data_IF_448743336209
#
_entry.id   IF_448743336209
#
_cell.length_a   1.000
_cell.length_b   1.000
_cell.length_c   1.000
_cell.angle_alpha   90.00
_cell.angle_beta   90.00
_cell.angle_gamma   90.00
#
_symmetry.space_group_name_H-M   'P 1'
#
loop_
_entity.id
_entity.type
_entity.pdbx_description
1 polymer ?
#
# COMPACT_ATOMS: atom_id res chain seq x y z
N UNK A 1 5.10 -77.92 -15.91
CA UNK A 1 4.27 -78.11 -16.65
C UNK A 1 3.95 -76.95 -17.84
N UNK A 2 4.64 -77.33 -18.91
CA UNK A 2 4.94 -76.20 -20.33
C UNK A 2 4.15 -76.22 -20.69
N UNK A 3 3.73 -74.80 -21.07
CA UNK A 3 2.78 -74.60 -22.76
C UNK A 3 3.44 -72.90 -23.07
N UNK A 4 3.70 -73.64 -23.89
CA UNK A 4 3.89 -71.98 -25.22
C UNK A 4 2.89 -71.88 -25.68
N UNK A 5 2.40 -71.01 -26.37
CA UNK A 5 2.09 -70.11 -27.55
C UNK A 5 2.45 -69.34 -28.19
N UNK A 6 3.06 -69.01 -29.60
CA UNK A 6 2.91 -68.59 -30.64
C UNK A 6 2.41 -67.09 -30.89
N UNK A 7 3.36 -66.29 -31.54
CA UNK A 7 3.18 -65.13 -32.17
C UNK A 7 1.94 -65.23 -33.00
N UNK A 8 1.63 -64.01 -33.26
CA UNK A 8 1.00 -63.14 -34.52
C UNK A 8 1.53 -61.74 -34.59
N UNK A 9 2.66 -61.72 -35.78
CA UNK A 9 3.05 -60.41 -36.28
C UNK A 9 2.04 -59.56 -37.20
N UNK A 10 1.59 -58.80 -36.42
CA UNK A 10 0.85 -57.56 -37.57
C UNK A 10 1.46 -56.57 -37.61
N UNK A 11 2.11 -56.31 -38.96
CA UNK A 11 2.57 -54.87 -39.31
C UNK A 11 1.39 -53.94 -39.67
N UNK A 12 1.47 -52.67 -39.01
CA UNK A 12 0.59 -51.80 -38.95
C UNK A 12 1.41 -50.75 -39.64
N UNK A 13 0.94 -50.25 -40.47
CA UNK A 13 1.79 -49.14 -41.09
C UNK A 13 0.61 -47.43 -40.57
N UNK A 14 1.90 -46.92 -39.84
CA UNK A 14 1.31 -45.34 -39.21
C UNK A 14 1.93 -44.53 -40.15
N UNK A 15 0.91 -43.58 -40.47
CA UNK A 15 0.48 -43.12 -41.25
C UNK A 15 1.10 -41.71 -40.55
N UNK A 16 2.28 -40.55 -40.21
CA UNK A 16 2.37 -39.79 -38.98
C UNK A 16 1.70 -38.85 -39.72
N UNK A 17 0.56 -38.44 -39.36
CA UNK A 17 0.24 -37.01 -39.38
C UNK A 17 1.05 -35.89 -38.38
N UNK A 18 1.85 -35.48 -38.83
CA UNK A 18 2.62 -34.57 -38.49
C UNK A 18 1.54 -33.34 -37.50
N UNK A 19 1.31 -32.77 -36.54
CA UNK A 19 0.48 -31.59 -35.60
C UNK A 19 1.69 -30.38 -35.89
N UNK A 20 1.76 -29.32 -36.37
CA UNK A 20 2.33 -28.67 -36.53
C UNK A 20 2.22 -27.55 -35.68
N UNK A 21 2.56 -28.05 -34.30
CA UNK A 21 2.45 -27.15 -33.02
C UNK A 21 2.69 -25.71 -33.49
N UNK A 22 1.94 -25.16 -33.17
CA UNK A 22 1.98 -23.40 -33.67
C UNK A 22 2.58 -22.93 -31.85
N UNK A 23 3.71 -22.80 -31.64
CA UNK A 23 4.31 -22.39 -30.46
C UNK A 23 3.68 -20.43 -30.34
N UNK A 24 2.76 -20.96 -29.33
CA UNK A 24 2.21 -18.96 -29.21
C UNK A 24 3.75 -18.54 -28.37
N UNK A 25 4.08 -17.60 -28.94
CA UNK A 25 5.01 -16.73 -28.26
C UNK A 25 4.40 -16.06 -27.30
N UNK A 26 4.75 -16.98 -25.97
CA UNK A 26 4.59 -16.69 -24.83
C UNK A 26 4.92 -15.27 -24.12
N UNK A 27 4.01 -14.14 -24.01
CA UNK A 27 4.41 -12.60 -24.03
C UNK A 27 5.33 -12.50 -22.54
N UNK A 28 5.97 -11.70 -22.57
CA UNK A 28 7.21 -11.22 -22.00
C UNK A 28 6.31 -11.26 -20.80
N UNK A 29 6.94 -11.96 -19.49
CA UNK A 29 6.39 -11.81 -18.34
C UNK A 29 6.76 -10.28 -18.01
N UNK A 30 5.67 -9.92 -17.00
CA UNK A 30 5.89 -8.27 -16.29
C UNK A 30 7.24 -8.63 -15.73
N UNK A 31 8.42 -7.70 -15.80
CA UNK A 31 9.41 -7.33 -15.03
C UNK A 31 8.98 -7.25 -13.60
N UNK A 32 9.29 -8.49 -13.06
CA UNK A 32 9.57 -8.43 -11.48
C UNK A 32 9.89 -7.33 -10.96
N UNK A 33 8.48 -6.66 -9.94
CA UNK A 33 8.89 -5.59 -9.62
C UNK A 33 10.10 -5.84 -8.56
N UNK A 34 10.94 -4.98 -8.36
CA UNK A 34 12.40 -4.78 -7.58
C UNK A 34 11.81 -5.40 -5.79
N UNK A 35 12.43 -5.85 -5.05
CA UNK A 35 12.06 -5.48 -3.53
C UNK A 35 11.77 -4.25 -3.06
N UNK A 36 10.80 -3.35 -1.99
CA UNK A 36 11.07 -2.47 -1.71
C UNK A 36 12.55 -2.52 -0.72
N UNK A 37 13.03 -1.11 -0.57
CA UNK A 37 14.18 -0.91 0.41
C UNK A 37 13.33 -0.82 1.89
N UNK A 38 13.98 -0.72 2.56
CA UNK A 38 13.03 -0.98 3.63
C UNK A 38 14.02 -0.37 4.81
N UNK A 39 13.99 0.67 5.88
CA UNK A 39 14.58 1.24 6.75
C UNK A 39 14.29 1.49 8.00
N UNK A 40 14.06 0.48 8.98
CA UNK A 40 13.65 1.01 10.39
C UNK A 40 14.13 2.30 10.76
N UNK A 41 13.79 2.94 11.59
CA UNK A 41 14.25 4.34 12.39
C UNK A 41 13.26 4.11 13.49
N UNK A 42 13.86 3.56 14.94
CA UNK A 42 13.08 3.41 15.84
C UNK A 42 11.77 2.68 16.17
N UNK A 43 10.62 3.23 16.30
CA UNK A 43 9.24 2.61 15.71
C UNK A 43 8.96 2.84 14.57
N UNK A 44 9.50 3.18 13.55
CA UNK A 44 8.83 3.30 12.28
C UNK A 44 9.98 2.96 11.31
N UNK A 45 8.99 2.69 10.24
CA UNK A 45 9.87 1.73 9.06
C UNK A 45 9.45 2.73 7.92
N UNK A 46 10.79 3.02 7.05
CA UNK A 46 10.49 3.66 5.85
C UNK A 46 10.78 2.86 4.92
N UNK A 47 9.56 2.97 3.83
CA UNK A 47 9.57 2.23 2.75
C UNK A 47 9.80 2.81 1.54
N UNK A 48 10.93 2.79 0.22
CA UNK A 48 10.89 3.37 -0.68
C UNK A 48 10.36 2.20 -2.04
N UNK A 49 9.25 1.95 -3.02
CA UNK A 49 8.92 0.61 -3.64
C UNK A 49 9.85 1.13 -5.07
N UNK A 50 10.28 0.24 -5.93
CA UNK A 50 10.56 0.40 -7.10
C UNK A 50 9.90 0.62 -8.34
N UNK A 51 9.20 1.31 -8.20
CA UNK A 51 8.11 1.99 -8.69
C UNK A 51 8.33 3.11 -9.21
N UNK A 52 7.30 3.18 -10.45
CA UNK A 52 7.69 5.17 -10.93
C UNK A 52 6.31 5.72 -10.63
N UNK A 53 6.48 6.71 -9.64
CA UNK A 53 5.51 7.15 -8.60
C UNK A 53 5.74 8.46 -8.69
N UNK A 54 4.90 9.44 -8.10
CA UNK A 54 5.23 11.15 -7.99
C UNK A 54 5.49 10.72 -6.48
N UNK A 55 4.91 9.53 -5.49
CA UNK A 55 5.26 9.06 -4.10
C UNK A 55 6.31 7.96 -3.91
N UNK A 56 7.23 7.68 -3.96
CA UNK A 56 7.67 6.31 -4.57
C UNK A 56 7.96 6.07 -2.52
N UNK A 57 8.21 6.34 -2.15
CA UNK A 57 8.18 6.55 -0.48
C UNK A 57 7.16 6.79 0.42
N UNK A 58 7.25 5.87 1.71
CA UNK A 58 6.67 6.36 2.47
C UNK A 58 7.04 5.63 3.85
N UNK A 59 6.43 6.18 5.12
CA UNK A 59 6.93 5.61 6.34
C UNK A 59 5.69 5.26 7.30
N UNK A 60 5.82 4.24 7.82
CA UNK A 60 4.88 3.16 8.97
C UNK A 60 4.82 2.89 9.85
N UNK A 61 3.85 3.53 10.38
CA UNK A 61 3.87 2.27 11.74
C UNK A 61 2.54 1.67 12.18
N UNK A 62 2.78 0.45 12.47
CA UNK A 62 1.59 -0.71 12.64
C UNK A 62 1.34 -0.74 14.27
N UNK A 63 0.38 -1.13 14.44
CA UNK A 63 -0.12 -1.61 16.17
C UNK A 63 -0.85 -2.57 16.01
N UNK A 64 -0.18 -3.70 16.85
CA UNK A 64 -1.02 -4.78 17.14
C UNK A 64 -1.29 -4.74 18.28
N UNK A 65 -2.29 -5.37 18.54
CA UNK A 65 -3.34 -6.30 19.88
C UNK A 65 -2.12 -6.90 20.16
N UNK A 66 -1.56 -6.60 21.26
CA UNK A 66 -0.80 -8.11 22.29
C UNK A 66 -1.01 -9.27 22.50
N UNK A 67 -2.51 -9.24 22.65
CA UNK A 67 -3.18 -10.67 22.82
C UNK A 67 -3.97 -11.45 21.72
N UNK A 68 -4.26 -10.50 20.54
CA UNK A 68 -4.57 -11.35 19.39
C UNK A 68 -4.08 -11.40 17.84
N UNK A 69 -2.77 -10.22 18.37
CA UNK A 69 -1.66 -10.46 17.53
C UNK A 69 -2.62 -9.44 16.32
N UNK A 70 -3.79 -9.14 16.36
CA UNK A 70 -4.77 -8.50 15.18
C UNK A 70 -4.28 -6.92 15.06
N UNK A 71 -3.72 -6.35 13.95
CA UNK A 71 -3.44 -5.44 13.81
C UNK A 71 -4.71 -4.25 13.95
N UNK A 72 -4.39 -3.16 14.82
CA UNK A 72 -5.56 -2.27 15.70
C UNK A 72 -4.90 -1.14 14.70
N UNK A 73 -4.05 -0.67 14.58
CA UNK A 73 -3.98 0.35 13.69
C UNK A 73 -2.99 0.60 12.36
N UNK A 74 -2.36 0.61 11.46
CA UNK A 74 -1.39 1.08 10.84
C UNK A 74 -1.46 2.59 10.21
N UNK A 75 -0.50 3.28 10.57
CA UNK A 75 -0.56 5.34 9.78
C UNK A 75 0.80 4.83 9.10
N UNK A 76 0.50 5.35 7.66
CA UNK A 76 1.27 5.50 6.71
C UNK A 76 1.60 6.65 6.33
N UNK A 77 2.49 7.49 6.62
CA UNK A 77 2.75 9.01 5.72
C UNK A 77 3.85 8.93 3.88
N UNK A 78 3.22 9.70 3.51
CA UNK A 78 3.94 9.55 2.13
C UNK A 78 4.19 10.76 1.82
N UNK A 79 4.94 11.48 0.95
CA UNK A 79 5.59 12.59 0.56
C UNK A 79 5.42 12.92 -0.97
N UNK A 80 5.11 13.58 -1.46
CA UNK A 80 4.73 14.51 -3.01
C UNK A 80 5.83 15.01 -3.43
N UNK A 81 6.59 14.93 -3.91
CA UNK A 81 7.94 16.30 -4.03
C UNK A 81 7.46 17.38 -5.04
N UNK A 82 6.53 16.94 -6.07
CA UNK A 82 6.56 17.99 -7.29
C UNK A 82 4.97 18.99 -6.51
N UNK A 83 4.52 18.69 -5.61
CA UNK A 83 3.16 19.28 -4.60
C UNK A 83 3.71 19.72 -3.75
N UNK A 84 5.12 19.58 -3.02
CA UNK A 84 5.46 19.76 -1.64
C UNK A 84 4.51 19.71 -0.72
N UNK A 85 3.75 18.41 -0.47
CA UNK A 85 2.56 17.95 0.34
C UNK A 85 2.87 16.57 0.57
N UNK A 86 2.13 16.29 2.10
CA UNK A 86 2.40 15.07 2.70
C UNK A 86 0.95 14.26 2.40
N UNK A 87 0.73 12.83 1.98
CA UNK A 87 -0.89 12.22 2.26
C UNK A 87 -0.56 11.28 3.62
N UNK A 88 -1.62 11.01 4.18
CA UNK A 88 -1.61 10.00 5.26
C UNK A 88 -2.66 8.77 5.04
N UNK A 89 -2.48 7.62 5.26
CA UNK A 89 -3.39 6.64 5.16
C UNK A 89 -3.47 6.03 6.55
N UNK A 90 -4.39 5.84 7.40
CA UNK A 90 -4.41 5.19 8.26
C UNK A 90 -5.70 4.31 7.99
N UNK A 91 -5.05 3.07 8.34
CA UNK A 91 -6.15 1.92 8.34
C UNK A 91 -6.49 1.14 9.99
N UNK A 92 -7.75 1.52 9.87
CA UNK A 92 -8.35 0.39 11.69
C UNK A 92 -9.33 -0.51 10.92
N UNK A 93 -9.55 -1.48 12.20
CA UNK A 93 -10.18 -2.70 12.03
C UNK A 93 -11.48 -2.48 11.69
N UNK A 94 -12.43 -3.54 11.63
CA UNK A 94 -14.31 -2.88 11.16
C UNK A 94 -15.00 -2.90 12.20
N UNK A 95 -16.07 -2.95 12.01
CA UNK A 95 -17.18 -2.32 13.68
C UNK A 95 -16.90 -1.52 14.10
N UNK A 96 -16.17 -0.38 13.09
CA UNK A 96 -16.39 0.91 13.71
C UNK A 96 -17.45 1.71 13.06
N UNK A 97 -17.46 3.18 13.63
CA UNK A 97 -18.34 4.07 13.21
C UNK A 97 -18.21 4.88 12.00
N UNK A 98 -18.48 4.39 11.02
CA UNK A 98 -18.47 5.22 9.75
C UNK A 98 -18.47 6.87 9.92
N UNK A 99 -19.52 7.34 10.72
CA UNK A 99 -20.20 8.76 10.15
C UNK A 99 -19.42 9.27 10.97
N UNK A 100 -18.98 8.78 12.50
CA UNK A 100 -18.09 9.45 13.35
C UNK A 100 -16.42 9.98 12.70
N UNK A 101 -16.08 8.84 11.46
CA UNK A 101 -14.94 9.09 11.57
C UNK A 101 -13.94 9.44 12.49
N UNK A 102 -12.23 9.66 11.85
CA UNK A 102 -11.20 9.32 13.33
C UNK A 102 -10.96 10.70 13.17
N UNK A 103 -9.74 10.93 14.39
CA UNK A 103 -9.33 12.14 14.43
C UNK A 103 -7.97 11.82 14.96
N UNK A 104 -6.50 12.24 15.19
CA UNK A 104 -4.91 12.11 15.16
C UNK A 104 -5.44 13.53 16.68
N UNK A 105 -4.84 12.75 17.53
CA UNK A 105 -4.21 13.77 18.78
C UNK A 105 -2.85 13.59 19.19
N UNK A 106 -2.14 14.70 19.89
CA UNK A 106 -1.16 15.21 20.05
C UNK A 106 -1.43 15.67 21.94
N UNK A 107 -0.38 16.00 22.53
CA UNK A 107 -0.85 16.89 23.36
C UNK A 107 -0.70 17.89 23.66
N UNK A 108 -0.44 18.30 22.40
CA UNK A 108 -0.67 19.84 21.44
C UNK A 108 -1.81 20.64 20.26
N UNK A 109 -2.01 19.14 19.78
CA UNK A 109 -2.96 19.35 18.83
C UNK A 109 -3.97 18.28 18.53
N UNK A 110 -4.74 18.46 17.41
CA UNK A 110 -6.18 17.47 17.69
C UNK A 110 -6.38 18.21 16.28
N UNK A 111 -6.86 16.97 15.26
CA UNK A 111 -7.22 17.13 13.90
C UNK A 111 -8.35 17.40 13.90
N UNK A 112 -9.13 18.11 12.57
CA UNK A 112 -10.49 17.46 12.47
C UNK A 112 -10.78 16.52 12.04
N UNK A 113 -12.14 16.21 12.13
CA UNK A 113 -12.43 14.30 12.05
C UNK A 113 -11.55 14.15 10.88
N UNK A 114 -11.70 13.18 10.34
CA UNK A 114 -10.93 12.60 9.52
C UNK A 114 -11.71 11.46 8.79
N UNK A 115 -12.58 11.25 8.09
CA UNK A 115 -13.53 10.82 7.26
C UNK A 115 -13.13 9.76 6.80
N UNK A 116 -13.26 8.29 6.59
CA UNK A 116 -13.15 7.06 5.90
C UNK A 116 -13.55 7.33 4.80
N UNK A 117 -12.79 7.08 3.61
CA UNK A 117 -12.76 7.19 2.32
C UNK A 117 -13.29 5.68 1.43
N UNK A 118 -12.81 4.63 2.19
CA UNK A 118 -13.02 2.94 2.39
C UNK A 118 -13.55 1.98 2.82
N UNK A 119 -14.09 1.07 3.01
CA UNK A 119 -14.37 -0.29 3.68
C UNK A 119 -13.71 -1.39 3.12
N UNK A 120 -12.57 -2.36 3.49
CA UNK A 120 -12.80 -3.82 3.00
C UNK A 120 -12.83 -4.99 3.84
N UNK A 121 -12.73 -6.00 3.38
CA UNK A 121 -12.33 -6.87 4.49
C UNK A 121 -11.12 -7.06 5.01
N UNK A 122 -10.43 -6.06 5.05
CA UNK A 122 -9.07 -5.73 5.83
C UNK A 122 -8.96 -4.41 6.86
N UNK A 123 -10.07 -3.88 7.09
CA UNK A 123 -10.89 -2.53 7.45
C UNK A 123 -11.19 -1.58 6.88
N UNK A 124 -10.82 -0.43 8.02
CA UNK A 124 -11.71 0.83 7.21
C UNK A 124 -10.35 2.04 6.81
N UNK A 125 -10.51 2.61 5.43
CA UNK A 125 -8.98 3.71 5.62
C UNK A 125 -9.80 4.98 5.40
N UNK A 126 -9.01 6.22 6.23
CA UNK A 126 -8.68 7.08 6.12
C UNK A 126 -7.59 7.21 4.85
N UNK A 127 -7.96 8.23 4.33
CA UNK A 127 -6.48 8.67 3.11
C UNK A 127 -7.12 10.04 2.66
N UNK A 128 -5.96 10.89 2.87
CA UNK A 128 -6.28 12.10 2.53
C UNK A 128 -4.45 12.80 2.56
N UNK A 129 -4.84 14.37 2.01
CA UNK A 129 -3.35 14.86 1.61
C UNK A 129 -3.67 15.56 2.90
N UNK A 130 -2.49 15.82 3.50
CA UNK A 130 -2.50 16.57 5.33
C UNK A 130 -1.34 18.04 4.69
N UNK A 131 -2.13 18.90 5.59
CA UNK A 131 -1.23 20.25 5.52
C UNK A 131 0.46 20.00 6.60
N UNK A 132 0.95 21.04 6.57
CA UNK A 132 2.25 20.87 7.05
C UNK A 132 2.18 20.72 8.69
N UNK A 133 0.85 22.05 9.32
CA UNK A 133 0.68 21.65 10.44
C UNK A 133 0.67 20.17 11.18
N UNK A 134 -0.47 19.54 10.70
CA UNK A 134 -0.48 18.02 11.41
C UNK A 134 1.06 17.35 11.43
N UNK A 135 1.92 17.44 10.62
CA UNK A 135 3.41 16.79 10.27
C UNK A 135 4.37 17.55 11.73
N UNK A 136 3.92 18.90 11.37
CA UNK A 136 5.08 19.73 12.61
C UNK A 136 4.28 19.09 13.69
N UNK A 137 2.72 19.00 14.32
CA UNK A 137 2.37 18.89 15.30
C UNK A 137 3.01 17.25 15.95
N UNK A 138 2.99 16.24 15.22
CA UNK A 138 3.51 14.92 15.14
C UNK A 138 4.96 14.67 15.47
N UNK A 139 5.80 15.69 14.29
CA UNK A 139 6.97 16.21 14.76
C UNK A 139 7.75 16.50 16.07
N UNK A 140 6.53 17.34 16.50
CA UNK A 140 7.28 18.06 17.24
C UNK A 140 6.79 17.80 18.86
N UNK A 141 5.68 17.10 19.01
CA UNK A 141 5.09 16.07 19.83
C UNK A 141 5.82 15.05 21.13
N UNK A 142 6.61 15.48 22.50
CA UNK A 142 6.96 14.78 23.19
C UNK A 142 6.09 13.93 23.89
N UNK A 143 4.74 13.92 24.10
CA UNK A 143 3.90 13.32 24.90
C UNK A 143 3.38 12.05 23.83
N UNK A 144 3.97 11.42 23.13
CA UNK A 144 3.41 10.62 21.87
C UNK A 144 2.12 11.33 21.37
N UNK A 145 1.53 10.05 20.70
CA UNK A 145 -0.14 10.31 19.85
C UNK A 145 -1.21 9.59 19.96
N UNK A 146 -2.22 9.61 19.44
CA UNK A 146 -3.00 8.49 19.54
C UNK A 146 -4.15 8.81 18.45
N UNK A 147 -4.85 7.90 17.73
CA UNK A 147 -5.93 7.36 16.87
C UNK A 147 -6.97 7.66 17.48
N UNK A 148 -7.73 7.90 17.81
CA UNK A 148 -8.76 7.93 18.19
C UNK A 148 -10.30 7.78 17.44
N UNK A 149 -10.41 6.58 17.52
CA UNK A 149 -11.67 6.13 16.41
C UNK A 149 -13.17 5.74 17.30
N UNK A 150 -13.74 5.78 16.30
CA UNK A 150 -15.80 5.05 17.47
C UNK A 150 -16.07 3.92 16.95
N UNK A 151 -16.27 3.38 17.46
CA UNK A 151 -16.75 2.18 17.58
C UNK A 151 -18.48 2.15 17.83
N UNK A 152 -18.78 1.27 16.54
CA UNK A 152 -20.31 1.03 16.22
C UNK A 152 -21.36 0.77 17.66
N UNK A 153 -20.75 0.02 18.52
CA UNK A 153 -21.30 0.36 19.92
C UNK A 153 -21.28 1.23 21.08
N UNK A 154 -21.02 2.54 20.32
CA UNK A 154 -20.99 3.88 20.70
C UNK A 154 -19.57 4.54 21.69
N UNK A 155 -19.11 3.56 21.90
CA UNK A 155 -17.75 3.42 22.81
C UNK A 155 -16.23 4.20 21.52
N UNK A 156 -15.79 5.09 22.63
CA UNK A 156 -14.27 5.72 21.74
C UNK A 156 -13.24 4.66 22.33
N UNK A 157 -12.12 4.45 21.53
CA UNK A 157 -11.17 4.08 21.82
C UNK A 157 -10.08 4.72 21.45
N UNK A 158 -9.18 5.25 21.84
CA UNK A 158 -7.70 6.07 21.95
C UNK A 158 -6.71 4.81 21.40
N UNK A 159 -6.06 5.03 20.47
CA UNK A 159 -5.19 4.16 19.86
C UNK A 159 -3.93 4.66 20.37
N UNK A 160 -2.71 4.60 21.09
CA UNK A 160 -1.67 5.26 21.29
C UNK A 160 -1.06 4.86 20.37
N UNK A 161 0.14 5.45 19.23
CA UNK A 161 1.19 5.41 18.79
C UNK A 161 2.45 6.14 19.01
N UNK A 162 3.46 5.48 18.82
CA UNK A 162 4.91 6.18 19.04
C UNK A 162 5.87 7.38 18.16
N UNK A 163 5.79 8.51 18.49
CA UNK A 163 6.40 9.46 17.81
C UNK A 163 8.27 9.13 18.15
N UNK A 164 8.35 7.93 18.72
CA UNK A 164 9.95 7.40 18.65
C UNK A 164 10.81 7.36 17.30
N UNK A 165 11.30 8.39 16.90
CA UNK A 165 11.96 8.43 15.78
C UNK A 165 11.40 8.87 14.53
N UNK A 166 9.98 9.94 14.83
CA UNK A 166 9.68 10.59 14.00
C UNK A 166 9.90 11.29 12.81
N UNK A 167 10.39 12.34 13.66
CA UNK A 167 11.36 13.34 12.85
C UNK A 167 12.50 12.90 11.72
N UNK A 168 12.98 11.90 12.28
CA UNK A 168 14.27 11.16 11.58
C UNK A 168 14.14 10.52 10.86
N UNK A 169 12.70 9.73 10.64
CA UNK A 169 11.91 8.79 9.94
C UNK A 169 11.41 9.55 8.76
N UNK A 170 11.05 10.84 9.31
CA UNK A 170 10.16 11.70 8.45
C UNK A 170 11.16 12.45 7.29
N UNK A 171 12.51 12.48 7.43
CA UNK A 171 13.37 13.53 6.89
C UNK A 171 14.29 12.21 6.26
N UNK A 172 14.29 11.09 6.15
CA UNK A 172 15.17 10.20 5.68
C UNK A 172 13.68 9.90 4.36
N UNK A 173 12.79 9.75 4.99
CA UNK A 173 11.41 9.33 3.95
C UNK A 173 11.34 10.66 2.65
N UNK A 174 11.63 12.18 2.99
CA UNK A 174 11.48 12.87 2.09
C UNK A 174 12.17 13.06 1.65
N UNK A 175 13.66 12.78 1.88
CA UNK A 175 14.58 12.97 1.05
C UNK A 175 15.15 12.17 -0.03
N UNK A 176 14.49 10.69 0.50
CA UNK A 176 14.49 9.23 -0.53
C UNK A 176 13.37 9.84 -1.53
N UNK A 177 12.04 10.46 -1.00
CA UNK A 177 11.00 10.28 -1.84
C UNK A 177 11.59 11.28 -2.78
N UNK A 178 11.94 12.74 -2.24
CA UNK A 178 12.61 13.22 -3.35
C UNK A 178 13.63 12.93 -4.71
N UNK A 179 14.95 11.80 -4.03
CA UNK A 179 15.71 11.12 -5.24
C UNK A 179 15.05 10.57 -6.41
N UNK A 180 14.01 9.95 -5.58
CA UNK A 180 13.35 8.44 -6.67
C UNK A 180 12.14 8.92 -7.14
N UNK A 181 11.64 10.12 -6.92
CA UNK A 181 9.91 10.85 -7.14
C UNK A 181 10.28 10.68 -8.96
N UNK A 182 9.43 10.46 -10.21
CA UNK A 182 9.28 10.08 -11.27
C UNK A 182 7.78 11.41 -11.62
N UNK A 183 7.80 12.09 -12.26
CA UNK A 183 6.70 12.92 -12.89
C UNK A 183 5.77 11.72 -13.41
N UNK A 184 4.42 12.01 -12.52
CA UNK A 184 3.75 11.16 -13.28
C UNK A 184 3.32 12.19 -14.76
N UNK A 185 3.79 10.86 -16.04
CA UNK A 185 3.16 11.46 -17.49
C UNK A 185 1.70 12.17 -17.35
N UNK A 186 1.02 13.25 -17.57
CA UNK A 186 -0.13 13.15 -17.58
C UNK A 186 -0.48 12.60 -19.08
N UNK A 187 -1.80 11.47 -19.05
CA UNK A 187 -2.82 11.28 -20.32
C UNK A 187 -2.43 12.29 -20.97
N UNK A 188 -2.09 12.73 -22.41
CA UNK A 188 -1.98 13.90 -23.25
C UNK A 188 -3.67 13.89 -23.20
N UNK A 189 -3.89 15.45 -22.90
CA UNK A 189 -5.14 15.76 -23.08
C UNK A 189 -5.47 15.80 -24.22
N UNK A 190 -6.21 14.44 -24.55
CA UNK A 190 -7.01 14.32 -26.26
C UNK A 190 -7.23 16.02 -26.77
N UNK A 191 -6.53 16.23 -27.37
CA UNK A 191 -7.03 17.50 -28.43
C UNK A 191 -8.28 17.43 -28.46
N UNK A 192 -8.65 18.58 -28.31
CA UNK A 192 -10.51 18.41 -28.71
C UNK A 192 -10.30 18.38 -30.43
N UNK A 193 -11.54 17.76 -30.43
CA UNK A 193 -11.57 17.13 -32.49
C UNK A 193 -12.33 18.69 -32.66
N UNK A 194 -11.48 19.22 -33.96
CA UNK A 194 -11.82 20.11 -34.89
C UNK A 194 -12.89 19.69 -35.11
N UNK A 195 -14.03 21.12 -35.21
CA UNK A 195 -15.78 20.25 -35.66
C UNK A 195 -14.90 20.12 -37.13
N UNK A 196 -15.88 19.51 -38.01
CA UNK A 196 -16.29 18.69 -39.46
C UNK A 196 -17.07 20.21 -40.08
N UNK A 197 -16.70 20.09 -41.13
CA UNK A 197 -17.86 21.21 -41.97
C UNK A 197 -19.34 20.58 -42.43
#
# INVERSE_FOLDING_TARGET
>A
MTKHILIGAIAGLMLACGVAQAQEAAAPAPAAAGQPELKRIDDWLVRCFPVASPSPCDMLQELDDQRTRQRVVALSIAFYPSLNRHAVQISVPLEISIPKGLKIQTDTYTSPVLKYRRCDRNGCYVELAVDNAMIEALASSSGGAKVIIAADNGKTYPLAFSLKGFSTAHDDMVAKAKAKAKPVSQPDAAAPAAPTP
#
